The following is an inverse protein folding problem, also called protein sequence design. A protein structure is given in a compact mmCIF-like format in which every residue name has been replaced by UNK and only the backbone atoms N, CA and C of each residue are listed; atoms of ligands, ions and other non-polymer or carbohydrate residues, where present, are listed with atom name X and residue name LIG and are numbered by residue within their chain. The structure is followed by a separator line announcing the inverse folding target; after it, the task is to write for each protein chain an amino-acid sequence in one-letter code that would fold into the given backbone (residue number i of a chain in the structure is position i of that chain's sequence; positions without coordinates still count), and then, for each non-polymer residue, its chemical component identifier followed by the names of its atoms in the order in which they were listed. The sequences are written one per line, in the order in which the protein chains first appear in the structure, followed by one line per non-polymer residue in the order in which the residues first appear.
data_IF_701415841465
#
_entry.id   IF_701415841465
#
_cell.length_a   1.000
_cell.length_b   1.000
_cell.length_c   1.000
_cell.angle_alpha   90.00
_cell.angle_beta   90.00
_cell.angle_gamma   90.00
#
_symmetry.space_group_name_H-M   'P 1'
#
loop_
_entity.id
_entity.type
_entity.pdbx_description
1 polymer ?
#
# COMPACT_ATOMS: atom_id res chain seq x y z
N UNK A 1 30.69 -8.58 -47.91
CA UNK A 1 29.68 -8.39 -47.55
C UNK A 1 29.41 -7.23 -46.57
N UNK A 2 28.91 -6.21 -46.63
CA UNK A 2 28.71 -4.73 -45.96
C UNK A 2 27.61 -5.08 -44.81
N UNK A 3 27.76 -5.66 -43.52
CA UNK A 3 26.11 -5.54 -42.90
C UNK A 3 25.76 -4.38 -42.77
N UNK A 4 24.85 -3.93 -43.46
CA UNK A 4 24.43 -2.47 -43.05
C UNK A 4 23.34 -2.40 -41.41
N UNK A 5 24.56 -1.55 -40.91
CA UNK A 5 23.68 -1.19 -39.45
C UNK A 5 22.68 -0.18 -39.65
N UNK A 6 21.48 -1.08 -39.36
CA UNK A 6 20.52 -0.18 -39.10
C UNK A 6 20.42 0.80 -38.18
N UNK A 7 20.67 2.24 -38.37
CA UNK A 7 20.54 3.02 -37.37
C UNK A 7 18.84 2.86 -36.77
N UNK A 8 19.03 2.77 -35.43
CA UNK A 8 17.79 3.02 -34.68
C UNK A 8 16.94 3.87 -34.54
N UNK A 9 15.68 3.63 -35.04
CA UNK A 9 15.03 4.75 -35.26
C UNK A 9 14.50 5.93 -33.98
N UNK A 10 14.40 7.16 -34.42
CA UNK A 10 14.27 7.99 -33.05
C UNK A 10 13.20 7.15 -32.12
N UNK A 11 12.38 6.56 -32.76
CA UNK A 11 10.97 6.32 -31.54
C UNK A 11 11.40 4.81 -31.01
N UNK A 12 12.82 4.21 -31.20
CA UNK A 12 13.54 3.67 -30.30
C UNK A 12 14.10 3.65 -28.73
N UNK A 13 14.95 4.85 -29.01
CA UNK A 13 15.85 5.79 -28.19
C UNK A 13 15.02 6.22 -27.12
N UNK A 14 13.95 6.71 -28.01
CA UNK A 14 12.81 7.77 -26.98
C UNK A 14 11.96 6.54 -25.97
N UNK A 15 11.41 5.42 -26.94
CA UNK A 15 10.77 4.71 -25.71
C UNK A 15 11.36 4.11 -24.42
N UNK A 16 13.12 3.69 -24.91
CA UNK A 16 13.54 3.53 -23.84
C UNK A 16 14.36 4.45 -22.55
N UNK A 17 14.10 6.02 -23.08
CA UNK A 17 14.71 7.14 -22.61
C UNK A 17 12.76 7.49 -21.41
N UNK A 18 12.07 7.18 -22.04
CA UNK A 18 10.75 7.51 -21.45
C UNK A 18 10.36 6.17 -19.68
N UNK A 19 10.69 5.12 -20.40
CA UNK A 19 10.80 4.30 -19.55
C UNK A 19 12.09 4.31 -18.41
N UNK A 20 13.30 4.51 -18.88
CA UNK A 20 14.40 4.76 -17.62
C UNK A 20 13.77 6.07 -16.63
N UNK A 21 13.08 6.88 -17.59
CA UNK A 21 12.62 8.29 -16.84
C UNK A 21 11.57 7.79 -16.20
N UNK A 22 10.73 6.88 -15.69
CA UNK A 22 10.00 6.11 -14.91
C UNK A 22 10.57 5.83 -13.53
N UNK A 23 11.68 4.97 -14.09
CA UNK A 23 12.52 4.41 -12.68
C UNK A 23 13.58 5.72 -12.02
N UNK A 24 13.76 6.24 -12.89
CA UNK A 24 14.75 7.65 -12.57
C UNK A 24 13.89 7.92 -11.50
N UNK A 25 12.40 8.55 -11.75
CA UNK A 25 11.96 9.19 -11.22
C UNK A 25 11.52 8.53 -9.69
N UNK A 26 11.41 7.18 -9.87
CA UNK A 26 11.21 6.64 -8.52
C UNK A 26 12.74 5.92 -8.00
N UNK A 27 13.69 6.84 -7.83
CA UNK A 27 14.90 6.64 -7.25
C UNK A 27 15.70 5.49 -7.96
N UNK A 28 15.43 4.04 -8.86
CA UNK A 28 15.75 3.25 -9.23
C UNK A 28 16.67 3.82 -11.00
N UNK A 29 17.78 4.53 -10.06
CA UNK A 29 18.88 4.99 -10.97
C UNK A 29 19.13 3.48 -11.38
N UNK A 30 19.98 2.44 -10.60
CA UNK A 30 20.35 1.27 -11.20
C UNK A 30 19.39 0.44 -12.56
N UNK A 31 17.72 0.45 -12.43
CA UNK A 31 17.13 -0.10 -13.34
C UNK A 31 16.96 0.69 -14.57
N UNK A 32 17.04 2.16 -14.58
CA UNK A 32 16.89 3.01 -15.14
C UNK A 32 18.01 2.75 -16.11
N UNK A 33 19.61 3.28 -15.66
CA UNK A 33 21.16 3.03 -16.34
C UNK A 33 21.20 1.44 -16.82
N UNK A 34 20.66 0.26 -16.33
CA UNK A 34 20.62 -0.84 -17.20
C UNK A 34 19.70 -1.04 -18.16
N UNK A 35 18.43 -0.55 -17.72
CA UNK A 35 17.74 -0.21 -19.59
C UNK A 35 18.48 0.53 -20.10
N UNK A 36 18.86 1.73 -20.24
CA UNK A 36 19.77 3.00 -20.97
C UNK A 36 21.28 1.62 -21.66
N UNK A 37 21.83 0.99 -20.93
CA UNK A 37 22.49 0.20 -21.33
C UNK A 37 22.48 -1.03 -22.36
N UNK A 38 20.73 -0.96 -22.73
CA UNK A 38 20.57 -1.82 -23.78
C UNK A 38 20.40 -1.35 -25.41
N UNK A 39 20.66 -0.06 -24.89
CA UNK A 39 20.70 0.73 -26.15
C UNK A 39 22.14 0.36 -27.20
N UNK A 40 21.60 0.01 -28.33
CA UNK A 40 22.97 -0.81 -29.14
C UNK A 40 23.79 1.13 -29.99
N UNK A 41 22.58 1.92 -30.36
CA UNK A 41 23.48 2.89 -31.02
C UNK A 41 22.77 4.53 -30.07
N UNK A 42 23.47 4.51 -28.60
CA UNK A 42 23.23 5.66 -28.24
C UNK A 42 23.51 7.32 -28.55
N UNK A 43 22.09 7.85 -28.81
CA UNK A 43 22.38 9.30 -28.95
C UNK A 43 22.39 10.39 -28.23
N UNK A 44 22.70 11.56 -28.37
CA UNK A 44 22.85 12.50 -27.39
C UNK A 44 22.33 12.39 -26.19
N UNK A 45 21.02 12.26 -26.27
CA UNK A 45 19.97 12.16 -25.66
C UNK A 45 20.08 11.15 -24.43
N UNK A 46 20.47 10.14 -24.69
CA UNK A 46 21.02 8.75 -23.55
C UNK A 46 21.61 8.81 -23.48
N UNK A 47 23.32 9.56 -23.96
CA UNK A 47 24.75 9.86 -23.58
C UNK A 47 24.15 10.71 -22.09
N UNK A 48 23.21 11.61 -22.29
CA UNK A 48 23.41 12.98 -21.65
C UNK A 48 22.25 11.92 -20.39
N UNK A 49 21.12 11.02 -20.43
CA UNK A 49 20.41 10.39 -19.36
C UNK A 49 20.95 9.70 -18.44
N UNK A 50 22.25 8.72 -18.90
CA UNK A 50 23.17 8.05 -18.24
C UNK A 50 24.17 8.92 -17.56
N UNK A 51 24.24 10.13 -17.85
CA UNK A 51 24.98 10.94 -16.78
C UNK A 51 24.66 11.51 -15.81
N UNK A 52 23.57 12.14 -16.29
CA UNK A 52 22.48 12.74 -15.13
C UNK A 52 22.22 11.98 -14.02
N UNK A 53 21.80 10.29 -14.39
CA UNK A 53 21.31 9.37 -13.63
C UNK A 53 22.38 8.93 -12.99
N UNK A 54 23.77 8.99 -12.91
CA UNK A 54 24.73 8.18 -12.46
C UNK A 54 25.38 9.56 -11.64
N UNK A 55 25.34 10.47 -11.99
CA UNK A 55 25.39 11.60 -11.02
C UNK A 55 24.39 11.90 -9.36
N UNK A 56 22.80 11.55 -9.81
CA UNK A 56 21.65 11.57 -9.07
C UNK A 56 21.87 10.59 -8.33
N UNK A 57 22.01 9.17 -8.60
CA UNK A 57 22.62 7.96 -7.69
C UNK A 57 23.58 7.87 -6.93
N UNK A 58 24.56 8.50 -7.29
CA UNK A 58 26.12 9.04 -6.46
C UNK A 58 25.71 9.88 -5.54
N UNK A 59 24.70 10.80 -5.41
CA UNK A 59 23.98 11.78 -3.95
C UNK A 59 22.92 11.29 -3.42
N UNK A 60 22.58 10.13 -3.74
CA UNK A 60 21.63 9.23 -2.77
C UNK A 60 22.51 8.85 -1.67
N UNK A 61 21.57 9.05 -0.37
CA UNK A 61 22.48 8.31 1.19
C UNK A 61 21.22 7.36 1.55
N UNK A 62 21.93 6.40 2.33
CA UNK A 62 20.85 5.22 2.49
C UNK A 62 20.46 5.93 4.15
N UNK A 63 19.02 5.57 3.79
CA UNK A 63 18.02 6.22 5.28
C UNK A 63 18.68 5.12 6.70
N UNK A 64 19.19 6.18 7.46
CA UNK A 64 19.89 5.54 9.02
C UNK A 64 19.40 5.16 9.67
N UNK A 65 17.79 4.47 10.30
CA UNK A 65 17.40 3.65 10.66
C UNK A 65 15.91 3.41 10.13
N UNK A 66 15.96 2.42 10.18
CA UNK A 66 14.32 1.31 9.49
C UNK A 66 13.19 1.93 11.13
N UNK A 67 13.57 1.90 11.90
CA UNK A 67 13.30 1.39 13.35
C UNK A 67 12.51 3.11 12.86
N UNK A 68 12.75 3.63 12.26
CA UNK A 68 12.20 5.42 12.16
C UNK A 68 11.21 5.06 11.04
N UNK A 69 10.60 4.59 10.62
CA UNK A 69 9.72 4.26 9.44
C UNK A 69 8.53 4.15 9.68
N UNK A 70 7.67 5.18 9.57
CA UNK A 70 5.83 4.61 10.10
C UNK A 70 5.39 4.31 9.34
N UNK A 71 4.86 3.02 9.50
CA UNK A 71 3.51 2.36 9.11
C UNK A 71 2.12 3.17 9.81
N UNK A 72 1.33 3.61 8.34
CA UNK A 72 0.35 4.19 8.45
C UNK A 72 -0.86 3.50 7.89
N UNK A 73 -2.08 3.26 9.02
CA UNK A 73 -3.25 2.53 8.49
C UNK A 73 -4.30 3.45 8.07
N UNK A 74 -5.17 3.37 7.26
CA UNK A 74 -6.55 4.26 7.00
C UNK A 74 -7.30 3.12 7.06
N UNK A 75 -8.67 3.47 7.07
CA UNK A 75 -10.05 2.58 6.90
C UNK A 75 -10.60 3.07 5.47
N UNK A 76 -11.86 2.31 4.86
CA UNK A 76 -12.35 2.66 3.51
C UNK A 76 -12.55 4.17 3.63
N UNK A 77 -12.33 4.68 2.56
CA UNK A 77 -13.04 6.38 2.66
C UNK A 77 -14.24 6.79 1.97
N UNK A 78 -14.57 7.73 2.57
CA UNK A 78 -16.10 7.81 2.00
C UNK A 78 -16.14 9.11 1.00
N UNK A 79 -16.40 8.74 0.16
CA UNK A 79 -16.13 8.95 -1.33
C UNK A 79 -17.87 10.08 -1.53
N UNK A 80 -18.71 9.96 -0.81
CA UNK A 80 -20.53 10.42 -0.22
C UNK A 80 -20.32 10.98 1.21
N UNK A 81 -19.86 11.98 1.19
CA UNK A 81 -20.47 12.49 3.06
C UNK A 81 -21.45 12.82 3.54
N UNK A 82 -22.63 13.06 2.06
CA UNK A 82 -23.87 13.24 2.40
C UNK A 82 -24.46 11.71 2.91
N UNK A 83 -23.67 10.73 1.89
CA UNK A 83 -24.73 9.23 2.20
C UNK A 83 -24.20 8.73 3.41
N UNK A 84 -22.88 9.06 3.84
CA UNK A 84 -21.58 8.63 4.57
C UNK A 84 -22.27 9.53 6.65
N UNK A 85 -22.48 10.41 6.63
CA UNK A 85 -23.07 11.04 7.41
C UNK A 85 -24.63 11.70 7.28
N UNK A 86 -25.91 10.81 7.13
CA UNK A 86 -27.22 10.91 6.88
C UNK A 86 -27.94 10.89 8.61
N UNK A 87 -27.00 10.43 9.13
CA UNK A 87 -27.61 10.29 10.71
C UNK A 87 -28.32 9.30 11.15
N UNK A 88 -27.87 8.18 10.38
CA UNK A 88 -28.33 6.46 10.55
C UNK A 88 -27.48 5.72 11.85
N UNK A 89 -27.48 5.39 12.17
CA UNK A 89 -26.88 4.66 13.14
C UNK A 89 -25.52 3.96 12.56
N UNK A 90 -25.06 4.03 11.65
CA UNK A 90 -23.59 4.18 11.18
C UNK A 90 -22.66 5.72 10.91
N UNK A 91 -23.48 6.51 10.99
CA UNK A 91 -22.89 7.96 10.59
C UNK A 91 -21.73 8.44 11.82
N UNK A 92 -21.99 8.08 13.30
CA UNK A 92 -20.91 7.99 14.38
C UNK A 92 -19.87 7.18 14.27
N UNK A 93 -19.95 6.02 13.40
CA UNK A 93 -19.07 4.94 13.17
C UNK A 93 -18.14 5.57 11.84
N UNK A 94 -18.65 5.92 10.97
CA UNK A 94 -17.90 6.71 9.62
C UNK A 94 -16.87 7.67 10.41
N UNK A 95 -17.93 8.80 10.55
CA UNK A 95 -17.10 9.56 11.43
C UNK A 95 -15.63 9.72 12.05
N UNK A 96 -15.78 8.58 12.93
CA UNK A 96 -14.47 8.37 14.07
C UNK A 96 -13.91 7.48 13.21
N UNK A 97 -13.87 6.77 12.16
CA UNK A 97 -13.08 5.74 11.63
C UNK A 97 -12.45 5.54 10.15
N UNK A 98 -13.57 6.75 9.38
CA UNK A 98 -12.72 6.72 8.11
C UNK A 98 -12.66 8.47 7.92
N UNK A 99 -11.53 8.61 7.36
CA UNK A 99 -11.52 9.82 6.25
C UNK A 99 -12.42 9.83 4.79
N UNK A 100 -12.77 11.06 4.32
CA UNK A 100 -13.01 11.48 3.52
C UNK A 100 -11.89 11.45 2.41
N UNK A 101 -12.57 11.60 0.90
CA UNK A 101 -11.78 10.91 -0.39
C UNK A 101 -10.74 12.64 -0.02
N UNK A 102 -11.44 13.64 0.27
CA UNK A 102 -10.48 15.34 0.36
C UNK A 102 -9.89 14.99 1.47
N UNK A 103 -10.10 14.91 2.49
CA UNK A 103 -9.18 14.56 3.52
C UNK A 103 -7.99 13.42 3.32
N UNK A 104 -8.18 12.13 2.56
CA UNK A 104 -7.14 11.57 2.64
C UNK A 104 -5.84 12.24 1.42
N UNK A 105 -6.27 12.70 0.15
CA UNK A 105 -6.18 13.19 -0.79
C UNK A 105 -5.22 14.65 -0.20
N UNK A 106 -5.79 15.77 0.84
CA UNK A 106 -4.92 16.35 1.87
C UNK A 106 -3.92 15.87 2.50
N UNK A 107 -3.94 14.73 3.31
CA UNK A 107 -2.95 13.93 3.77
C UNK A 107 -1.94 13.39 2.48
N UNK A 108 -1.93 13.01 1.37
CA UNK A 108 -1.03 12.93 0.54
C UNK A 108 -0.15 13.98 0.41
N UNK A 109 -0.95 15.23 -0.06
CA UNK A 109 -0.47 16.27 -0.62
C UNK A 109 0.47 16.58 0.90
N UNK A 110 -0.03 17.09 2.00
CA UNK A 110 1.31 17.41 2.92
C UNK A 110 2.22 16.09 3.23
N UNK A 111 2.16 14.83 3.03
CA UNK A 111 3.13 14.08 3.55
C UNK A 111 4.50 14.08 2.27
N UNK A 112 4.01 14.42 0.83
CA UNK A 112 4.41 14.49 -0.01
C UNK A 112 5.44 16.08 0.06
N UNK A 113 4.52 16.98 0.36
CA UNK A 113 5.26 18.36 0.65
C UNK A 113 6.48 17.90 1.64
N UNK A 114 6.02 17.63 3.06
CA UNK A 114 7.08 16.58 4.34
C UNK A 114 8.03 15.80 3.37
N UNK A 115 8.02 15.44 2.42
CA UNK A 115 9.06 14.72 1.69
C UNK A 115 9.10 13.36 1.92
N UNK A 116 8.10 12.79 2.71
CA UNK A 116 7.68 11.50 2.57
C UNK A 116 8.05 10.34 1.10
N UNK A 117 8.27 9.67 1.35
CA UNK A 117 8.28 8.58 -0.10
C UNK A 117 7.77 7.07 0.70
N UNK A 118 6.99 6.54 -0.43
CA UNK A 118 6.72 5.23 0.11
C UNK A 118 7.73 4.08 -0.36
N UNK A 119 7.96 3.51 0.65
CA UNK A 119 8.83 1.68 0.38
C UNK A 119 7.78 0.91 0.84
N UNK A 120 8.07 -0.65 0.66
CA UNK A 120 7.62 -1.88 0.75
C UNK A 120 7.96 -1.93 1.63
N UNK A 121 7.36 -3.03 2.05
CA UNK A 121 7.53 -4.14 3.69
C UNK A 121 9.26 -4.18 3.65
N UNK A 122 9.46 -5.30 2.48
CA UNK A 122 11.03 -6.05 1.70
C UNK A 122 11.73 -4.61 1.49
N UNK A 123 11.53 -3.24 0.94
CA UNK A 123 12.73 -2.39 1.61
C UNK A 123 13.15 -1.84 2.72
N UNK A 124 12.14 -1.84 3.63
CA UNK A 124 12.90 -1.82 5.02
C UNK A 124 13.16 -2.69 5.53
N UNK A 125 12.93 -4.41 5.47
CA UNK A 125 13.57 -5.41 5.79
C UNK A 125 13.59 -6.56 4.93
N UNK A 126 14.31 -7.50 4.44
CA UNK A 126 14.42 -8.42 3.94
C UNK A 126 14.99 -9.44 4.21
N UNK A 127 14.87 -10.94 4.00
CA UNK A 127 16.00 -11.80 4.57
C UNK A 127 17.28 -11.85 3.61
N UNK A 128 18.30 -12.03 4.17
CA UNK A 128 19.47 -12.27 2.86
C UNK A 128 19.76 -13.31 2.46
N UNK A 129 20.86 -13.59 1.48
CA UNK A 129 20.90 -14.87 1.00
C UNK A 129 20.92 -16.09 1.89
N UNK A 130 21.29 -16.26 3.42
CA UNK A 130 21.27 -17.20 3.95
C UNK A 130 19.54 -17.31 4.71
N UNK A 131 18.57 -16.32 4.31
CA UNK A 131 17.74 -16.49 5.06
C UNK A 131 17.35 -15.44 6.37
N UNK A 132 18.63 -14.32 6.68
CA UNK A 132 18.36 -13.77 7.76
C UNK A 132 17.82 -12.57 7.60
N UNK A 133 17.12 -11.95 8.71
CA UNK A 133 16.29 -10.79 8.14
C UNK A 133 17.31 -9.54 8.60
N UNK A 134 17.36 -8.78 7.96
CA UNK A 134 18.43 -7.30 7.72
C UNK A 134 17.64 -6.38 7.29
N UNK A 135 17.69 -4.94 8.23
CA UNK A 135 17.68 -3.88 7.47
C UNK A 135 17.79 -3.66 6.26
N UNK A 136 16.77 -2.48 5.59
CA UNK A 136 16.85 -3.06 4.10
C UNK A 136 17.85 -1.41 4.09
N UNK A 137 18.37 -1.23 2.52
CA UNK A 137 19.48 -0.36 1.86
C UNK A 137 18.29 0.51 1.52
N UNK A 138 17.94 1.20 2.16
CA UNK A 138 16.91 2.81 1.31
C UNK A 138 17.88 3.91 1.30
N UNK A 139 17.50 4.09 -0.55
CA UNK A 139 18.31 5.09 -0.43
C UNK A 139 18.06 6.50 -1.42
N UNK A 140 17.76 7.34 -0.50
CA UNK A 140 16.41 8.45 -0.77
C UNK A 140 17.65 9.58 -1.01
N UNK A 141 17.04 10.96 -1.40
CA UNK A 141 17.74 12.02 -1.21
C UNK A 141 17.72 12.75 -0.15
N UNK A 142 18.99 13.58 0.14
CA UNK A 142 18.90 14.44 1.26
C UNK A 142 17.81 15.38 1.64
N UNK A 143 16.93 14.91 2.46
CA UNK A 143 15.39 15.37 3.25
C UNK A 143 14.10 14.28 2.74
N UNK A 144 14.18 13.78 1.92
CA UNK A 144 13.21 12.68 1.83
C UNK A 144 13.27 11.79 3.10
N UNK A 145 12.22 11.56 3.29
CA UNK A 145 11.64 10.04 4.54
C UNK A 145 10.76 8.70 4.14
N UNK A 146 11.27 8.00 4.31
CA UNK A 146 10.45 6.51 4.13
C UNK A 146 9.18 5.92 4.88
N UNK A 147 8.11 5.90 4.35
CA UNK A 147 6.23 5.68 4.50
C UNK A 147 6.17 4.38 4.58
N UNK A 148 5.64 3.49 5.17
CA UNK A 148 4.66 2.61 4.80
C UNK A 148 3.33 2.81 4.96
N UNK A 149 2.57 2.88 3.32
CA UNK A 149 1.05 3.20 3.30
C UNK A 149 0.58 1.94 3.72
N UNK A 150 -1.04 1.79 4.24
CA UNK A 150 -1.90 0.44 4.33
C UNK A 150 -3.13 1.32 4.58
N UNK A 151 -3.91 -0.01 3.36
CA UNK A 151 -5.22 0.06 3.76
C UNK A 151 -6.15 -0.84 4.61
N UNK A 152 -6.52 -1.09 6.10
CA UNK A 152 -6.95 -1.80 6.60
C UNK A 152 -8.01 -2.00 7.42
N UNK A 153 -9.44 -2.63 7.26
CA UNK A 153 -9.12 -3.56 6.31
C UNK A 153 -9.78 -3.22 4.89
N UNK A 154 -9.34 -3.88 4.09
CA UNK A 154 -9.72 -3.24 2.52
C UNK A 154 -11.12 -3.93 2.26
N UNK A 155 -12.19 -3.42 2.94
CA UNK A 155 -13.15 -3.93 2.89
C UNK A 155 -14.23 -2.88 1.75
N UNK A 156 -15.09 -3.45 1.07
CA UNK A 156 -15.62 -3.84 -0.23
C UNK A 156 -16.74 -3.68 -0.03
N UNK A 157 -17.67 -3.58 0.59
CA UNK A 157 -19.18 -4.70 0.81
C UNK A 157 -20.29 -3.90 0.29
N UNK A 158 -21.60 -4.48 0.67
CA UNK A 158 -22.59 -4.01 -0.23
C UNK A 158 -23.41 -2.82 0.83
N UNK A 159 -22.97 -2.99 1.87
CA UNK A 159 -23.35 -2.01 3.16
C UNK A 159 -22.52 -0.87 2.68
N UNK A 160 -21.37 -0.91 2.74
CA UNK A 160 -20.55 0.43 2.86
C UNK A 160 -20.88 0.73 1.35
N UNK A 161 -20.86 0.50 0.00
CA UNK A 161 -21.35 0.76 -0.97
C UNK A 161 -23.01 1.69 -0.86
N UNK A 162 -23.61 0.88 -0.11
CA UNK A 162 -25.15 2.01 -0.04
C UNK A 162 -24.84 3.24 1.01
N UNK A 163 -23.98 3.03 1.52
CA UNK A 163 -23.70 4.28 2.31
C UNK A 163 -22.43 5.58 2.14
N UNK A 164 -22.55 5.52 1.02
CA UNK A 164 -21.49 5.91 0.12
C UNK A 164 -19.76 6.10 -0.19
N UNK A 165 -19.26 4.71 0.05
CA UNK A 165 -18.11 4.22 -0.17
C UNK A 165 -17.79 3.01 -1.56
N UNK A 166 -16.84 3.43 -2.04
CA UNK A 166 -16.29 2.49 -3.28
C UNK A 166 -17.15 1.38 -3.09
N UNK A 167 -17.63 0.77 -4.61
CA UNK A 167 -18.41 -0.73 -4.05
C UNK A 167 -17.17 -1.48 -4.18
N UNK A 168 -15.98 -1.47 -5.52
CA UNK A 168 -15.16 -2.68 -5.46
C UNK A 168 -13.80 -1.96 -6.36
N UNK A 169 -12.93 -2.42 -6.21
CA UNK A 169 -11.88 -2.80 -7.28
C UNK A 169 -11.97 -2.67 -8.41
N UNK A 170 -11.50 -2.41 -9.91
CA UNK A 170 -11.60 -2.93 -10.91
C UNK A 170 -10.39 -2.71 -11.66
N UNK A 171 -9.76 -3.29 -12.73
CA UNK A 171 -8.98 -3.04 -13.62
C UNK A 171 -9.98 -1.82 -15.38
N UNK A 172 -9.47 -1.03 -15.22
CA UNK A 172 -9.87 -0.23 -15.96
C UNK A 172 -9.49 -0.68 -17.58
N UNK A 173 -10.10 0.28 -18.51
CA UNK A 173 -9.77 -0.66 -20.15
C UNK A 173 -8.42 -0.33 -20.64
N UNK A 174 -7.55 0.40 -19.67
CA UNK A 174 -6.21 1.06 -19.81
C UNK A 174 -5.30 0.17 -19.41
N UNK A 175 -5.92 -1.04 -18.34
CA UNK A 175 -4.80 -1.85 -17.48
C UNK A 175 -4.33 -1.33 -16.53
N UNK A 176 -5.21 0.03 -16.14
CA UNK A 176 -4.44 0.47 -14.90
C UNK A 176 -5.67 0.22 -13.46
N UNK A 177 -5.43 0.07 -12.60
CA UNK A 177 -6.14 -0.39 -11.50
C UNK A 177 -7.36 1.27 -10.97
N UNK A 178 -8.36 0.84 -10.75
CA UNK A 178 -9.53 1.75 -10.48
C UNK A 178 -10.62 1.15 -9.54
N UNK A 179 -11.35 2.12 -8.94
CA UNK A 179 -12.76 1.81 -8.01
C UNK A 179 -13.82 2.04 -8.80
N UNK A 180 -14.87 1.68 -8.81
CA UNK A 180 -16.10 1.66 -9.15
C UNK A 180 -16.70 2.03 -8.00
N UNK A 181 -17.83 3.05 -8.11
CA UNK A 181 -18.57 3.50 -6.89
C UNK A 181 -19.73 3.57 -7.86
N UNK A 182 -21.50 3.61 -6.64
CA UNK A 182 -22.41 3.33 -7.02
C UNK A 182 -23.03 4.60 -6.25
N UNK A 183 -23.46 5.81 -7.13
CA UNK A 183 -24.12 6.70 -6.71
C UNK A 183 -25.88 6.69 -5.67
N UNK A 184 -26.72 7.43 -5.14
CA UNK A 184 -28.00 7.24 -4.48
C UNK A 184 -28.93 6.67 -5.76
N UNK A 185 -28.68 6.90 -6.97
CA UNK A 185 -29.32 6.40 -8.14
C UNK A 185 -29.52 4.74 -8.68
N UNK A 186 -28.73 4.24 -8.25
CA UNK A 186 -27.45 3.43 -8.63
C UNK A 186 -27.14 3.25 -9.38
N UNK A 187 -26.26 4.49 -10.36
CA UNK A 187 -25.55 4.20 -11.24
C UNK A 187 -23.78 4.06 -10.84
N UNK A 188 -23.45 2.91 -11.64
CA UNK A 188 -21.85 2.74 -11.30
C UNK A 188 -21.26 3.74 -12.62
N UNK A 189 -19.79 4.26 -11.65
CA UNK A 189 -19.02 5.05 -12.45
C UNK A 189 -17.89 4.91 -11.36
N UNK A 190 -16.61 4.67 -13.17
CA UNK A 190 -15.68 3.82 -12.02
C UNK A 190 -14.14 5.30 -12.35
N UNK A 191 -13.65 5.34 -11.32
CA UNK A 191 -13.22 6.80 -11.23
C UNK A 191 -12.20 6.69 -9.57
N UNK A 192 -11.42 7.54 -9.08
CA UNK A 192 -10.61 7.99 -7.98
C UNK A 192 -12.09 8.07 -6.72
N UNK A 193 -12.66 6.84 -6.06
CA UNK A 193 -13.23 7.02 -5.42
C UNK A 193 -13.15 6.26 -3.42
N UNK A 194 -11.56 5.71 -3.57
CA UNK A 194 -10.93 4.96 -2.75
C UNK A 194 -9.23 4.92 -2.64
N UNK A 195 -8.71 4.74 -1.56
CA UNK A 195 -7.50 4.91 -1.46
C UNK A 195 -6.47 4.55 -2.30
N UNK A 196 -6.95 3.46 -2.83
CA UNK A 196 -6.31 2.81 -4.35
C UNK A 196 -6.15 3.14 -5.16
N UNK A 197 -7.21 4.04 -5.97
CA UNK A 197 -7.62 4.91 -7.62
C UNK A 197 -7.43 6.37 -6.60
N UNK A 198 -7.36 6.74 -5.45
CA UNK A 198 -6.93 8.03 -5.32
C UNK A 198 -4.88 8.29 -5.43
N UNK A 199 -4.30 7.05 -4.66
CA UNK A 199 -3.07 7.51 -4.75
C UNK A 199 -2.23 6.80 -6.37
N UNK A 200 -2.87 5.38 -7.34
CA UNK A 200 -2.90 5.84 -8.48
C UNK A 200 -2.80 7.49 -9.05
N UNK A 201 -4.09 8.25 -8.89
CA UNK A 201 -3.87 9.11 -9.45
C UNK A 201 -3.02 10.70 -9.13
N UNK A 202 -2.21 10.22 -7.63
CA UNK A 202 -1.55 11.20 -7.26
C UNK A 202 -0.25 11.10 -7.67
N UNK A 203 0.08 9.14 -7.90
CA UNK A 203 1.49 9.19 -8.18
C UNK A 203 1.79 9.17 -9.83
N UNK A 204 0.87 9.31 -10.44
CA UNK A 204 0.31 9.82 -12.32
C UNK A 204 1.11 11.26 -12.05
N UNK A 205 1.10 12.35 -10.91
CA UNK A 205 1.40 13.66 -10.93
C UNK A 205 2.52 13.50 -9.86
N UNK A 206 3.30 12.58 -8.81
CA UNK A 206 4.76 12.50 -8.29
C UNK A 206 4.58 11.10 -8.29
N UNK A 207 5.72 10.77 -9.46
CA UNK A 207 6.16 9.40 -9.62
C UNK A 207 7.09 9.31 -8.21
N UNK A 208 7.65 10.59 -8.31
CA UNK A 208 8.85 10.88 -6.98
C UNK A 208 8.63 10.41 -5.44
N UNK A 209 6.81 10.49 -5.32
CA UNK A 209 6.42 9.62 -4.14
C UNK A 209 6.55 8.18 -3.78
N UNK A 210 6.82 7.47 -4.66
CA UNK A 210 7.02 5.89 -4.55
C UNK A 210 8.73 5.52 -4.72
N UNK A 211 9.34 5.07 -4.08
CA UNK A 211 10.50 4.33 -3.92
C UNK A 211 10.60 3.00 -4.88
N UNK A 212 10.96 2.92 -6.02
CA UNK A 212 10.91 1.76 -6.72
C UNK A 212 9.54 0.98 -6.96
N UNK A 213 8.63 2.11 -7.33
CA UNK A 213 7.47 1.09 -7.51
C UNK A 213 6.13 1.32 -6.31
N UNK A 214 6.91 1.06 -5.20
CA UNK A 214 6.54 0.96 -3.86
C UNK A 214 4.64 1.47 -3.92
N UNK A 215 3.92 0.97 -3.54
CA UNK A 215 2.54 1.19 -3.41
C UNK A 215 2.09 1.28 -1.83
N UNK A 216 0.74 1.04 -1.50
CA UNK A 216 0.46 0.33 -0.24
C UNK A 216 -0.23 -0.98 -0.27
N UNK A 217 0.17 -1.22 1.30
CA UNK A 217 -0.40 -2.28 1.68
C UNK A 217 -2.06 -2.76 1.90
N UNK A 218 -2.42 -3.48 1.32
CA UNK A 218 -3.87 -3.61 1.81
C UNK A 218 -4.35 -5.24 2.85
N UNK A 219 -4.54 -5.06 3.64
CA UNK A 219 -4.66 -5.91 4.90
C UNK A 219 -6.37 -6.40 4.47
N UNK A 220 -6.56 -7.73 4.08
CA UNK A 220 -7.75 -8.20 3.75
C UNK A 220 -8.18 -9.60 4.84
N UNK A 221 -9.17 -8.97 5.04
CA UNK A 221 -10.17 -10.56 5.61
C UNK A 221 -10.94 -11.31 5.10
N UNK A 222 -11.46 -12.67 5.30
CA UNK A 222 -12.59 -13.80 4.92
C UNK A 222 -13.80 -13.12 4.34
N UNK A 223 -13.97 -11.82 5.34
CA UNK A 223 -15.45 -11.36 5.52
C UNK A 223 -15.55 -10.30 3.78
N UNK A 224 -17.05 -10.11 3.56
CA UNK A 224 -17.62 -11.21 2.70
C UNK A 224 -16.64 -10.90 1.59
N UNK A 225 -16.53 -10.06 1.25
CA UNK A 225 -15.91 -9.73 -0.17
C UNK A 225 -14.96 -8.49 -0.37
N UNK A 226 -13.77 -9.78 -0.67
CA UNK A 226 -12.29 -9.14 -0.70
C UNK A 226 -12.25 -8.88 -2.30
N UNK A 227 -11.70 -7.11 -1.76
CA UNK A 227 -11.71 -6.51 -3.62
C UNK A 227 -12.74 -6.06 -3.29
N UNK A 228 -14.25 -6.06 -3.21
CA UNK A 228 -15.33 -6.13 -3.43
C UNK A 228 -16.28 -7.41 -4.16
N UNK A 229 -15.58 -8.44 -3.96
CA UNK A 229 -16.06 -9.21 -5.31
C UNK A 229 -16.70 -10.78 -4.12
N UNK A 230 -17.39 -11.66 -4.59
CA UNK A 230 -17.87 -12.82 -3.87
C UNK A 230 -17.08 -13.97 -4.69
N UNK A 231 -16.44 -14.48 -3.86
CA UNK A 231 -15.04 -15.51 -3.57
C UNK A 231 -15.77 -16.99 -4.55
N UNK A 232 -17.23 -16.86 -3.36
CA UNK A 232 -17.53 -18.14 -3.76
C UNK A 232 -18.56 -18.29 -5.74
N UNK A 233 -18.64 -17.11 -6.08
CA UNK A 233 -18.94 -17.28 -7.68
C UNK A 233 -17.83 -17.39 -8.58
N UNK A 234 -17.59 -18.19 -9.12
CA UNK A 234 -16.28 -18.37 -10.33
C UNK A 234 -16.03 -17.32 -10.93
N UNK A 235 -17.21 -17.10 -11.90
CA UNK A 235 -17.18 -15.72 -12.63
C UNK A 235 -16.44 -14.50 -11.62
N UNK A 236 -16.41 -14.02 -10.42
CA UNK A 236 -16.40 -13.22 -9.33
C UNK A 236 -14.79 -13.40 -9.18
N UNK A 237 -14.82 -14.90 -8.68
CA UNK A 237 -13.51 -15.01 -8.50
C UNK A 237 -12.25 -14.71 -9.15
N UNK A 238 -12.73 -14.78 -10.39
CA UNK A 238 -11.63 -14.90 -11.75
C UNK A 238 -11.77 -13.37 -11.85
N UNK A 239 -12.08 -12.45 -11.47
CA UNK A 239 -12.07 -11.19 -11.75
C UNK A 239 -11.42 -10.85 -10.46
N UNK A 240 -11.66 -11.47 -9.39
CA UNK A 240 -10.79 -11.24 -8.22
C UNK A 240 -9.17 -11.47 -8.56
N UNK A 241 -9.15 -12.44 -8.95
CA UNK A 241 -7.62 -12.74 -9.42
C UNK A 241 -6.80 -11.89 -10.22
N UNK A 242 -7.71 -11.36 -11.26
CA UNK A 242 -7.32 -10.23 -12.45
C UNK A 242 -7.09 -9.14 -11.59
N UNK A 243 -7.93 -8.12 -10.47
CA UNK A 243 -7.50 -7.17 -9.68
C UNK A 243 -6.19 -7.64 -8.78
N UNK A 244 -5.90 -8.50 -8.32
CA UNK A 244 -4.86 -9.06 -7.81
C UNK A 244 -3.76 -8.71 -8.24
N UNK A 245 -3.39 -9.70 -9.52
CA UNK A 245 -2.44 -9.72 -10.23
C UNK A 245 -2.02 -7.95 -10.34
N UNK A 246 -3.17 -7.33 -10.77
CA UNK A 246 -2.93 -6.29 -11.72
C UNK A 246 -2.22 -5.02 -10.46
N UNK A 247 -2.80 -5.33 -9.01
CA UNK A 247 -2.28 -5.03 -8.36
C UNK A 247 -1.19 -5.35 -7.46
N UNK A 248 -0.41 -6.27 -7.34
CA UNK A 248 0.52 -6.74 -7.34
C UNK A 248 1.83 -6.28 -7.95
N UNK A 249 1.44 -6.17 -9.45
CA UNK A 249 2.07 -6.19 -10.98
C UNK A 249 2.53 -4.39 -11.07
N UNK A 250 1.47 -3.35 -10.38
CA UNK A 250 1.69 -2.16 -9.66
C UNK A 250 2.49 -1.61 -8.79
N UNK A 251 2.43 -2.80 -7.65
CA UNK A 251 3.82 -2.40 -6.28
C UNK A 251 3.00 -2.17 -5.15
N UNK A 252 1.62 -2.85 -4.77
CA UNK A 252 0.51 -3.14 -4.42
C UNK A 252 1.33 -4.53 -2.79
N UNK A 253 1.12 -4.68 -1.82
CA UNK A 253 1.30 -5.58 -1.09
C UNK A 253 0.23 -6.07 -0.44
N UNK A 254 -0.22 -7.32 -0.49
CA UNK A 254 -0.87 -7.63 0.78
C UNK A 254 -0.77 -8.20 2.09
N UNK A 255 -1.79 -7.97 3.09
CA UNK A 255 -1.45 -8.45 4.21
C UNK A 255 -2.64 -9.51 4.89
N UNK A 256 -2.51 -10.56 5.25
CA UNK A 256 -3.57 -11.07 6.27
C UNK A 256 -4.31 -10.15 7.45
N UNK A 257 -5.50 -9.36 7.26
CA UNK A 257 -6.11 -9.04 8.64
C UNK A 257 -6.74 -10.15 9.48
N UNK A 258 -6.45 -11.33 9.66
CA UNK A 258 -6.95 -12.98 10.06
C UNK A 258 -8.43 -12.82 9.03
N UNK A 259 -9.10 -14.20 9.07
CA UNK A 259 -9.99 -14.42 8.58
C UNK A 259 -11.40 -13.86 9.17
N UNK A 260 -11.49 -14.65 10.33
CA UNK A 260 -12.63 -13.79 10.64
C UNK A 260 -12.57 -12.64 11.98
N UNK A 261 -11.69 -11.92 11.54
CA UNK A 261 -11.10 -10.61 12.48
C UNK A 261 -11.23 -10.77 14.22
N UNK A 262 -10.56 -12.43 14.13
CA UNK A 262 -10.50 -12.84 15.63
C UNK A 262 -8.83 -11.96 16.15
N UNK A 263 -8.97 -11.85 17.69
CA UNK A 263 -7.45 -10.76 18.09
C UNK A 263 -6.69 -12.42 18.58
N UNK A 264 -5.44 -12.31 17.82
CA UNK A 264 -4.50 -13.73 17.81
C UNK A 264 -4.19 -13.90 19.07
N UNK A 265 -4.13 -12.76 20.00
CA UNK A 265 -3.64 -12.72 21.23
C UNK A 265 -4.26 -12.80 22.54
N UNK A 266 -5.63 -12.79 22.37
CA UNK A 266 -6.51 -13.58 23.15
C UNK A 266 -6.86 -14.97 22.90
N UNK A 267 -7.13 -15.07 21.13
CA UNK A 267 -7.76 -16.32 20.43
C UNK A 267 -7.15 -17.29 21.36
N UNK A 268 -7.56 -18.96 21.32
CA UNK A 268 -7.22 -19.82 21.75
C UNK A 268 -5.77 -20.69 20.45
N UNK A 269 -4.96 -21.39 20.49
CA UNK A 269 -4.02 -21.89 19.72
C UNK A 269 -4.90 -22.54 18.66
N UNK A 270 -5.83 -22.97 18.63
CA UNK A 270 -6.90 -24.07 17.79
C UNK A 270 -7.72 -22.65 17.17
N UNK A 271 -8.38 -21.82 17.67
CA UNK A 271 -8.95 -20.80 16.88
C UNK A 271 -7.51 -20.11 16.01
N UNK A 272 -6.99 -20.19 16.32
CA UNK A 272 -5.66 -18.69 15.16
C UNK A 272 -5.24 -20.16 14.52
N UNK A 273 -4.94 -21.46 14.68
CA UNK A 273 -4.51 -22.43 14.16
C UNK A 273 -6.19 -22.70 12.52
N UNK A 274 -7.26 -22.82 13.01
CA UNK A 274 -7.78 -22.52 12.26
C UNK A 274 -8.18 -21.45 11.37
N UNK A 275 -8.09 -20.07 12.25
CA UNK A 275 -8.99 -19.13 10.98
C UNK A 275 -7.60 -18.76 10.16
N UNK A 276 -6.27 -18.95 10.12
CA UNK A 276 -4.74 -19.19 9.51
C UNK A 276 -5.02 -20.09 8.24
N UNK A 277 -5.86 -21.60 8.71
CA UNK A 277 -5.87 -22.19 7.44
C UNK A 277 -7.28 -21.70 6.52
N UNK A 278 -8.52 -21.09 7.21
CA UNK A 278 -9.04 -20.83 6.58
C UNK A 278 -9.11 -19.63 5.63
N UNK A 279 -8.28 -18.72 5.68
CA UNK A 279 -7.65 -17.61 5.58
C UNK A 279 -6.68 -17.92 4.36
N UNK A 280 -5.84 -18.87 4.32
CA UNK A 280 -4.91 -19.47 3.17
C UNK A 280 -5.82 -20.03 2.32
N UNK A 281 -6.66 -20.96 2.98
CA UNK A 281 -7.59 -21.95 1.17
C UNK A 281 -8.45 -20.96 1.02
N UNK A 282 -9.05 -19.91 1.64
CA UNK A 282 -10.21 -19.17 0.76
C UNK A 282 -9.46 -18.08 -0.13
N UNK A 283 -7.94 -17.09 0.78
CA UNK A 283 -7.62 -15.88 0.09
C UNK A 283 -6.30 -16.26 -0.81
N UNK A 284 -5.87 -16.99 -0.74
CA UNK A 284 -4.13 -17.57 -1.24
C UNK A 284 -4.31 -17.53 -2.35
N UNK A 285 -5.52 -18.48 -3.07
CA UNK A 285 -5.91 -18.65 -4.09
C UNK A 285 -6.26 -17.57 -5.47
N UNK A 286 -6.95 -16.38 -4.71
CA UNK A 286 -6.90 -15.06 -5.38
C UNK A 286 -5.73 -14.47 -5.17
N UNK A 287 -5.35 -14.31 -3.93
CA UNK A 287 -4.42 -13.27 -3.71
C UNK A 287 -2.42 -13.66 -4.09
N UNK A 288 -2.53 -14.56 -4.17
CA UNK A 288 -1.18 -15.63 -4.17
C UNK A 288 -0.54 -15.74 -2.98
N UNK A 289 0.37 -16.06 -2.39
CA UNK A 289 0.88 -15.51 -1.32
C UNK A 289 0.95 -14.55 -0.51
N UNK A 290 0.87 -14.26 0.91
CA UNK A 290 1.03 -13.57 1.82
C UNK A 290 1.78 -13.19 2.74
N UNK A 291 2.90 -12.87 3.13
CA UNK A 291 4.06 -12.66 4.17
C UNK A 291 3.58 -11.50 5.14
N UNK A 292 2.90 -10.59 4.96
CA UNK A 292 2.17 -9.67 6.20
C UNK A 292 0.80 -10.24 6.82
N UNK A 293 1.03 -9.88 8.02
CA UNK A 293 0.17 -10.21 8.85
C UNK A 293 -0.36 -8.84 9.57
N UNK A 294 -0.90 -8.17 9.93
CA UNK A 294 -2.01 -7.34 10.79
C UNK A 294 -2.78 -7.66 11.56
N UNK A 295 -2.80 -7.77 12.89
CA UNK A 295 -3.14 -8.09 13.84
C UNK A 295 -4.52 -7.05 14.10
N UNK A 296 -5.90 -8.13 14.10
CA UNK A 296 -7.02 -7.62 14.21
C UNK A 296 -7.44 -7.00 15.88
N UNK A 297 -8.11 -5.94 15.91
CA UNK A 297 -8.44 -5.48 17.32
C UNK A 297 -6.76 -5.14 17.89
N UNK A 298 -6.53 -4.76 17.01
CA UNK A 298 -4.69 -4.84 18.03
C UNK A 298 -4.15 -5.58 18.66
N UNK A 299 -4.38 -7.08 18.76
CA UNK A 299 -4.10 -8.37 19.56
C UNK A 299 -3.25 -8.80 18.97
N UNK A 300 -2.09 -8.61 19.77
CA UNK A 300 -1.15 -8.94 19.32
C UNK A 300 -0.55 -10.51 20.02
N UNK A 301 0.11 -10.82 19.52
CA UNK A 301 0.69 -11.93 20.38
C UNK A 301 1.72 -11.63 21.97
N UNK A 302 1.02 -12.60 22.72
CA UNK A 302 2.06 -12.14 24.04
C UNK A 302 3.31 -12.49 23.74
N UNK A 303 3.58 -13.61 23.19
CA UNK A 303 5.17 -14.52 22.81
C UNK A 303 5.32 -14.86 21.24
N UNK A 304 6.09 -15.05 20.94
CA UNK A 304 6.76 -15.32 19.69
C UNK A 304 8.09 -16.48 19.81
N UNK A 305 7.35 -17.23 20.82
CA UNK A 305 8.25 -18.41 21.10
C UNK A 305 7.10 -19.23 20.99
N UNK A 306 5.83 -18.92 21.07
CA UNK A 306 4.69 -20.71 21.40
C UNK A 306 3.98 -20.84 20.14
N UNK A 307 3.38 -21.88 20.53
CA UNK A 307 2.62 -22.56 19.61
C UNK A 307 1.36 -21.44 18.31
N UNK A 308 1.30 -20.54 18.88
CA UNK A 308 0.44 -19.54 18.13
C UNK A 308 1.06 -18.92 16.99
N UNK A 309 2.83 -18.58 17.73
CA UNK A 309 3.71 -18.09 16.46
C UNK A 309 4.11 -18.77 15.91
N UNK A 310 4.36 -20.58 16.24
CA UNK A 310 4.84 -21.38 15.25
C UNK A 310 3.37 -21.45 13.74
N UNK A 311 2.25 -21.45 14.20
CA UNK A 311 1.13 -21.72 13.45
C UNK A 311 1.86 -20.58 12.46
N UNK A 312 1.23 -19.03 12.80
CA UNK A 312 2.03 -18.41 12.00
C UNK A 312 2.92 -18.63 11.05
N UNK A 313 3.79 -18.72 11.76
CA UNK A 313 5.73 -18.92 10.87
C UNK A 313 4.87 -20.08 9.93
N UNK A 314 4.46 -21.31 10.18
CA UNK A 314 4.29 -22.13 9.75
C UNK A 314 3.66 -21.90 8.19
N UNK A 315 2.77 -20.57 8.74
CA UNK A 315 1.63 -19.92 7.54
C UNK A 315 2.06 -19.22 6.34
N UNK A 316 3.83 -19.21 6.63
CA UNK A 316 3.78 -18.24 5.39
C UNK A 316 4.25 -16.71 6.18
N UNK A 317 3.87 -16.61 7.12
CA UNK A 317 3.81 -15.04 7.94
C UNK A 317 5.19 -14.47 8.44
N UNK A 318 5.63 -13.37 7.97
CA UNK A 318 7.10 -13.13 8.26
C UNK A 318 7.06 -11.48 9.07
N UNK A 319 6.21 -10.80 8.47
CA UNK A 319 5.95 -9.58 9.04
C UNK A 319 5.07 -9.19 9.57
N UNK A 320 4.84 -9.03 11.42
CA UNK A 320 3.89 -9.05 12.00
C UNK A 320 3.73 -7.75 12.70
N UNK A 321 2.40 -7.11 11.87
CA UNK A 321 2.34 -5.73 12.27
C UNK A 321 1.05 -5.31 13.38
N UNK A 322 1.51 -4.87 14.61
CA UNK A 322 0.83 -4.42 15.64
C UNK A 322 0.12 -3.16 15.72
N UNK A 323 -0.53 -3.32 16.14
CA UNK A 323 -1.66 -1.42 16.63
C UNK A 323 -0.88 -0.86 17.90
N UNK A 324 0.20 0.21 17.63
CA UNK A 324 0.71 0.63 18.32
C UNK A 324 0.79 2.15 17.82
N UNK A 325 -0.38 2.93 18.93
CA UNK A 325 -0.33 4.74 18.00
C UNK A 325 0.85 5.25 19.37
N UNK A 326 0.77 4.75 20.79
CA UNK A 326 1.27 5.56 21.55
C UNK A 326 3.15 6.59 20.91
N UNK A 327 3.49 5.67 19.95
CA UNK A 327 4.64 5.86 19.22
C UNK A 327 4.58 6.51 18.25
N UNK A 328 5.51 7.27 17.10
CA UNK A 328 5.57 7.53 15.63
C UNK A 328 5.43 6.07 15.13
N UNK A 329 6.69 5.19 15.71
CA UNK A 329 7.18 3.93 15.06
C UNK A 329 7.82 3.30 15.85
N UNK A 330 7.87 1.87 15.47
CA UNK A 330 9.14 1.32 16.04
C UNK A 330 9.16 -0.52 15.12
N UNK A 331 10.63 -0.78 14.77
CA UNK A 331 10.86 -1.91 14.11
C UNK A 331 11.65 -2.86 14.74
N UNK A 332 11.24 -4.51 14.91
CA UNK A 332 12.05 -5.17 15.37
C UNK A 332 12.33 -5.93 14.40
N UNK A 333 14.06 -6.49 14.15
CA UNK A 333 14.04 -7.35 12.78
C UNK A 333 14.96 -8.33 13.71
N UNK A 334 14.21 -9.26 13.76
CA UNK A 334 15.02 -10.61 14.25
C UNK A 334 15.28 -11.75 13.14
N UNK A 335 16.05 -12.95 13.33
CA UNK A 335 16.73 -13.32 12.10
C UNK A 335 15.71 -14.20 11.00
N UNK A 336 14.64 -14.24 11.64
CA UNK A 336 13.34 -15.06 10.63
C UNK A 336 12.16 -14.43 10.58
N UNK A 337 11.98 -13.14 11.23
CA UNK A 337 10.88 -12.03 11.15
C UNK A 337 10.86 -10.52 11.49
N UNK A 338 9.95 -9.86 11.22
CA UNK A 338 10.51 -8.95 11.87
C UNK A 338 8.82 -8.20 12.29
N UNK A 339 8.96 -7.53 12.97
CA UNK A 339 7.73 -6.82 13.89
C UNK A 339 7.81 -5.62 13.29
N UNK A 340 6.76 -4.45 13.28
CA UNK A 340 6.31 -3.39 13.19
C UNK A 340 5.15 -3.13 13.83
N UNK A 341 5.53 -1.35 14.62
CA UNK A 341 4.23 -1.19 15.07
C UNK A 341 3.56 -0.47 13.18
N UNK A 342 1.68 -0.34 13.80
CA UNK A 342 1.00 -0.04 12.99
C UNK A 342 0.09 1.13 13.55
N UNK A 343 0.19 1.83 13.20
CA UNK A 343 -0.54 3.58 13.51
C UNK A 343 -1.91 3.75 13.02
N UNK A 344 -3.10 3.48 13.08
CA UNK A 344 -3.86 4.25 12.36
C UNK A 344 -4.26 5.80 12.30
N UNK A 345 -4.67 6.20 11.07
CA UNK A 345 -4.79 7.52 10.93
C UNK A 345 -6.43 7.42 10.83
N UNK A 346 -7.23 8.00 11.43
CA UNK A 346 -8.93 8.07 11.20
C UNK A 346 -9.44 9.46 11.92
N UNK A 347 -11.02 9.26 11.61
CA UNK A 347 -11.74 10.81 11.83
C UNK A 347 -11.41 11.11 13.37
N UNK A 348 -10.89 10.18 14.45
CA UNK A 348 -11.10 10.89 15.73
C UNK A 348 -9.30 11.14 15.75
N UNK A 349 -8.77 10.55 15.08
CA UNK A 349 -6.76 11.14 15.09
C UNK A 349 -6.93 12.71 14.40
N UNK A 350 -7.57 12.78 13.51
CA UNK A 350 -7.51 14.21 12.97
C UNK A 350 -8.52 15.38 13.09
N UNK A 351 -9.79 14.63 14.12
CA UNK A 351 -10.46 16.16 14.63
C UNK A 351 -10.17 16.19 16.14
N UNK A 352 -9.56 14.88 17.13
CA UNK A 352 -9.95 14.97 18.42
C UNK A 352 -8.26 14.87 19.16
N UNK A 353 -7.80 14.12 18.49
CA UNK A 353 -6.51 13.62 18.43
C UNK A 353 -5.44 14.23 17.85
N UNK A 354 -5.33 15.13 17.33
CA UNK A 354 -4.13 16.14 15.80
C UNK A 354 -2.72 16.07 16.37
N UNK A 355 -2.60 15.98 17.60
CA UNK A 355 -0.99 15.97 18.27
C UNK A 355 -0.86 14.57 18.09
N UNK A 356 -1.76 13.77 18.13
CA UNK A 356 -0.45 12.22 17.59
C UNK A 356 -0.48 11.84 16.36
N UNK A 357 -0.63 12.88 15.28
CA UNK A 357 -0.11 13.05 13.63
C UNK A 357 0.50 14.15 13.07
N UNK A 358 0.81 14.73 13.80
CA UNK A 358 1.51 15.94 13.70
C UNK A 358 2.97 16.08 13.53
N UNK A 359 3.88 14.92 13.80
CA UNK A 359 4.61 14.18 12.92
C UNK A 359 4.64 14.13 11.44
N UNK A 360 3.80 14.15 11.12
CA UNK A 360 2.96 13.40 10.08
C UNK A 360 2.69 14.66 8.87
N UNK A 361 1.77 14.85 9.46
CA UNK A 361 0.60 16.19 8.95
C UNK A 361 0.34 17.35 10.09
N UNK A 362 0.27 18.34 9.38
CA UNK A 362 -1.17 19.42 10.14
C UNK A 362 -2.43 18.73 9.61
N UNK A 363 -3.33 18.02 10.86
CA UNK A 363 -4.39 18.00 10.80
C UNK A 363 -5.39 18.84 10.64
N UNK A 364 -5.30 20.33 11.11
CA UNK A 364 -6.41 21.04 11.22
C UNK A 364 -6.60 21.88 9.89
N UNK A 365 -5.32 21.58 9.03
CA UNK A 365 -6.04 21.49 7.46
C UNK A 365 -6.08 20.65 6.08
N UNK A 366 -6.50 19.52 7.09
CA UNK A 366 -7.72 18.74 6.32
C UNK A 366 -8.19 18.43 6.28
N UNK A 367 -9.33 18.72 7.55
CA UNK A 367 -10.54 18.64 8.35
C UNK A 367 -11.47 18.74 6.87
N UNK A 368 -12.36 17.94 6.16
CA UNK A 368 -13.46 18.64 5.35
C UNK A 368 -14.29 19.59 5.84
N UNK A 369 -15.04 20.35 5.26
CA UNK A 369 -16.36 20.93 5.92
C UNK A 369 -17.45 20.16 6.09
N UNK A 370 -17.67 19.11 5.46
CA UNK A 370 -18.58 18.02 5.36
C UNK A 370 -18.66 17.24 6.38
N UNK A 371 -17.39 17.13 7.21
CA UNK A 371 -17.45 16.21 8.68
C UNK A 371 -18.33 17.22 9.74
N UNK A 372 -19.10 15.56 10.02
CA UNK A 372 -19.99 16.38 11.43
C UNK A 372 -19.06 16.98 12.67
N UNK A 373 -19.89 17.90 12.91
CA UNK A 373 -18.74 18.42 14.22
C UNK A 373 -18.59 17.76 15.61
#
# INVERSE_FOLDING_TARGET
ASESQTLPTEGENQALLDQAAILAAQYDYDGALTLLGTCTNPDAQVEKAVTDYTAAKSALTVWPDVGKIPLISFQPLIADTARAFDGDDNADYYARNSLTVSEFTAVLEQLYAGGYVLVSMEDMAAPDNTGTYQPGQILLPEGKKPLILSLVPAHYTTGLAGDGFARRLVVASGGQIACEYVDAEGKATTGSYDLVSILETFLTQHPDFSYRGARAILGISGDPSPLGYDLTDETEQASARKVALCLLNTGYEFASFTYDGIGYGEASEEEVAQDVKQWKETLEPVLGPVSILFYANGSDLASYEGAKFQTLYEGGFRYFCALDSSVPSWVQIENTYVRQARRTINGTRITEEAGQVADLFDATKIISPDRPE
#
